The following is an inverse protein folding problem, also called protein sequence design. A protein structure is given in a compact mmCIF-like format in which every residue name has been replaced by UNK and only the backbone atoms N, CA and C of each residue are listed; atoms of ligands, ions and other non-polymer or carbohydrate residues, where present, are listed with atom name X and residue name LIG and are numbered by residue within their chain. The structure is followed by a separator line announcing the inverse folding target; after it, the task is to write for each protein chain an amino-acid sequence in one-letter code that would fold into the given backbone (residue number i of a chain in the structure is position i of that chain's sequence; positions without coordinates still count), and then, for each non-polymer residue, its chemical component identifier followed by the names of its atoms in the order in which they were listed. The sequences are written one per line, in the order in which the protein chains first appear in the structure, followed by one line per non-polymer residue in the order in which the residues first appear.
data_IF_859457196215
#
_entry.id   IF_859457196215
#
_cell.length_a   1.000
_cell.length_b   1.000
_cell.length_c   1.000
_cell.angle_alpha   90.00
_cell.angle_beta   90.00
_cell.angle_gamma   90.00
#
_symmetry.space_group_name_H-M   'P 1'
#
loop_
_entity.id
_entity.type
_entity.pdbx_description
1 polymer ?
#
# COMPACT_ATOMS: atom_id res chain seq x y z
N UNK A 1 -17.38 10.96 2.07
CA UNK A 1 -17.32 10.07 2.90
C UNK A 1 -16.01 11.08 3.79
N UNK A 2 -16.28 10.94 4.92
CA UNK A 2 -14.99 12.00 6.14
C UNK A 2 -14.02 11.16 6.04
N UNK A 3 -12.75 11.44 6.02
CA UNK A 3 -11.50 10.94 5.95
C UNK A 3 -10.56 11.55 7.91
N UNK A 4 -10.62 10.36 8.17
CA UNK A 4 -10.15 10.44 9.97
C UNK A 4 -8.37 11.37 9.82
N UNK A 5 -7.89 12.24 10.89
CA UNK A 5 -6.93 13.08 10.30
C UNK A 5 -5.25 12.46 10.11
N UNK A 6 -6.00 10.88 10.77
CA UNK A 6 -4.34 9.60 10.26
C UNK A 6 -4.67 9.53 8.95
N UNK A 7 -5.79 9.24 8.58
CA UNK A 7 -6.19 9.16 6.76
C UNK A 7 -5.83 10.06 6.00
N UNK A 8 -5.92 10.77 6.55
CA UNK A 8 -5.65 12.44 5.63
C UNK A 8 -3.96 12.51 5.23
N UNK A 9 -3.56 12.26 6.63
CA UNK A 9 -1.90 12.10 6.91
C UNK A 9 -1.15 11.39 5.43
N UNK A 10 -1.59 10.04 6.10
CA UNK A 10 -1.11 9.12 5.02
C UNK A 10 -1.41 8.92 3.58
N UNK A 11 -2.62 9.57 3.26
CA UNK A 11 -2.69 9.79 1.53
C UNK A 11 -2.04 10.95 1.36
N UNK A 12 -1.88 12.54 1.81
CA UNK A 12 -1.03 13.37 1.62
C UNK A 12 0.55 12.63 1.23
N UNK A 13 0.71 11.69 1.85
CA UNK A 13 2.11 11.47 2.18
C UNK A 13 2.57 10.67 0.81
N UNK A 14 1.48 9.55 0.53
CA UNK A 14 1.28 8.63 -0.94
C UNK A 14 1.56 9.36 -1.36
N UNK A 15 1.02 10.38 -2.09
CA UNK A 15 0.56 11.23 -3.13
C UNK A 15 1.78 12.49 -3.04
N UNK A 16 2.72 12.23 -2.61
CA UNK A 16 4.29 12.41 -2.46
C UNK A 16 5.13 12.12 -2.90
N UNK A 17 5.10 11.23 -2.90
CA UNK A 17 5.77 9.85 -3.67
C UNK A 17 6.14 10.18 -5.42
N UNK A 18 7.21 9.98 -5.36
CA UNK A 18 7.25 10.22 -6.88
C UNK A 18 7.00 8.92 -8.01
N UNK A 19 6.60 8.82 -8.60
CA UNK A 19 6.15 7.44 -9.21
C UNK A 19 7.45 6.60 -9.87
N UNK A 20 8.16 7.17 -9.73
CA UNK A 20 9.59 6.19 -10.05
C UNK A 20 9.90 5.34 -8.74
N UNK A 21 9.18 6.11 -7.84
CA UNK A 21 9.90 5.24 -6.29
C UNK A 21 9.12 4.67 -5.57
N UNK A 22 8.86 3.61 -4.50
CA UNK A 22 8.05 3.24 -3.75
C UNK A 22 8.29 3.30 -2.00
N UNK A 23 7.47 3.38 -1.49
CA UNK A 23 7.80 3.61 0.26
C UNK A 23 7.30 2.17 0.91
N UNK A 24 7.60 1.68 2.08
CA UNK A 24 7.27 1.07 2.39
C UNK A 24 5.97 1.52 3.64
N UNK A 25 4.56 0.56 4.11
CA UNK A 25 4.67 0.80 4.81
C UNK A 25 4.89 0.95 6.87
N UNK A 26 5.79 0.49 6.91
CA UNK A 26 6.93 0.66 8.14
C UNK A 26 7.27 2.33 8.18
N UNK A 27 7.60 2.72 6.82
CA UNK A 27 7.94 3.99 6.69
C UNK A 27 7.02 5.09 6.66
N UNK A 28 6.20 4.97 5.91
CA UNK A 28 4.51 5.34 6.06
C UNK A 28 4.70 6.00 7.53
N UNK A 29 4.23 4.90 8.05
CA UNK A 29 4.00 4.85 9.86
C UNK A 29 5.07 5.02 10.68
N UNK A 30 6.09 5.41 10.40
CA UNK A 30 7.40 6.09 10.88
C UNK A 30 6.95 7.94 11.08
N UNK A 31 6.42 7.85 9.73
CA UNK A 31 6.15 9.45 9.48
C UNK A 31 5.19 10.00 10.23
N UNK A 32 3.82 9.13 9.85
CA UNK A 32 2.60 10.01 9.76
C UNK A 32 2.38 9.14 11.35
N UNK A 33 2.79 8.32 12.06
CA UNK A 33 2.48 7.77 13.93
C UNK A 33 2.01 6.50 13.48
N UNK A 34 1.85 5.77 13.81
CA UNK A 34 0.59 4.29 14.25
C UNK A 34 2.00 3.16 13.69
N UNK A 35 1.02 2.66 13.33
CA UNK A 35 1.71 1.04 12.51
C UNK A 35 1.33 0.31 11.43
N UNK A 36 2.53 -0.23 10.67
CA UNK A 36 2.33 -0.66 9.04
C UNK A 36 1.16 -1.47 9.25
N UNK A 37 0.61 -1.95 10.18
CA UNK A 37 -0.94 -2.70 9.68
C UNK A 37 -1.77 -1.68 9.47
N UNK A 38 -1.49 -0.63 10.42
CA UNK A 38 -2.67 0.46 10.08
C UNK A 38 -2.86 1.27 8.69
N UNK A 39 -1.84 1.57 8.41
CA UNK A 39 -1.58 2.08 7.16
C UNK A 39 -1.69 1.29 6.10
N UNK A 40 -1.58 0.19 6.39
CA UNK A 40 -1.85 -1.17 5.62
C UNK A 40 -3.35 -1.39 4.99
N UNK A 41 -4.06 -0.58 6.21
CA UNK A 41 -6.16 -1.24 6.58
C UNK A 41 -5.95 0.12 5.65
N UNK A 42 -5.37 1.46 6.05
CA UNK A 42 -5.40 2.78 5.50
C UNK A 42 -5.88 2.83 3.73
N UNK A 43 -4.76 1.52 3.32
CA UNK A 43 -4.71 1.77 1.91
C UNK A 43 -5.63 0.75 1.40
N UNK A 44 -5.90 -0.08 2.19
CA UNK A 44 -6.97 -0.96 1.47
C UNK A 44 -8.67 -0.60 1.22
N UNK A 45 -8.49 1.16 2.31
CA UNK A 45 -10.08 1.64 2.14
C UNK A 45 -9.74 2.94 1.32
N UNK A 46 -8.77 2.82 0.33
CA UNK A 46 -8.30 4.07 -0.35
C UNK A 46 -9.51 4.35 -1.11
N UNK A 47 -10.23 5.28 -1.38
CA UNK A 47 -11.20 5.55 -2.08
C UNK A 47 -10.38 6.59 -3.53
N UNK A 48 -9.18 6.93 -3.54
CA UNK A 48 -8.37 7.21 -4.75
C UNK A 48 -7.65 5.88 -5.27
N UNK A 49 -8.06 4.38 -5.09
CA UNK A 49 -6.95 3.77 -5.87
C UNK A 49 -7.82 3.78 -6.82
N UNK A 50 -6.98 3.60 -8.18
CA UNK A 50 -7.58 3.27 -9.34
C UNK A 50 -7.74 1.85 -9.75
N UNK A 51 -9.31 2.14 -10.12
CA UNK A 51 -10.43 0.65 -10.17
C UNK A 51 -9.35 -0.31 -11.14
N UNK A 52 -9.18 -1.49 -10.63
CA UNK A 52 -8.18 -2.57 -11.45
C UNK A 52 -9.32 -3.07 -12.91
N UNK A 53 -10.34 -2.46 -12.65
CA UNK A 53 -11.27 -2.53 -13.99
C UNK A 53 -11.80 -3.88 -13.86
N UNK A 54 -11.80 -5.24 -13.31
CA UNK A 54 -11.69 -6.28 -12.50
C UNK A 54 -12.23 -6.73 -11.32
N UNK A 55 -13.47 -7.09 -11.23
CA UNK A 55 -13.93 -7.80 -10.12
C UNK A 55 -13.52 -8.36 -9.05
N UNK A 56 -13.63 -9.02 -8.15
CA UNK A 56 -12.83 -10.04 -7.40
C UNK A 56 -13.02 -11.43 -8.25
N UNK A 57 -14.12 -11.33 -8.65
CA UNK A 57 -14.78 -12.50 -9.81
C UNK A 57 -14.01 -12.80 -10.50
N UNK A 58 -13.63 -11.65 -11.36
CA UNK A 58 -13.00 -11.43 -12.35
C UNK A 58 -11.32 -12.23 -12.39
N UNK A 59 -10.98 -11.72 -11.20
CA UNK A 59 -9.28 -12.31 -10.62
C UNK A 59 -8.99 -13.57 -10.50
N UNK A 60 -10.53 -13.74 -10.02
CA UNK A 60 -10.45 -15.33 -9.28
C UNK A 60 -10.82 -15.99 -10.46
N UNK A 61 -11.58 -15.89 -11.39
CA UNK A 61 -11.54 -16.46 -12.17
C UNK A 61 -10.70 -16.80 -13.47
N UNK A 62 -9.27 -16.24 -13.47
CA UNK A 62 -8.17 -15.76 -14.27
C UNK A 62 -7.00 -16.40 -13.59
N UNK A 63 -7.42 -16.46 -12.08
CA UNK A 63 -5.89 -17.21 -11.21
C UNK A 63 -6.55 -18.85 -11.31
N UNK A 64 -7.80 -19.22 -11.40
CA UNK A 64 -8.26 -20.47 -11.47
C UNK A 64 -7.81 -20.96 -12.93
N UNK A 65 -7.81 -20.46 -13.79
CA UNK A 65 -7.61 -20.77 -15.06
C UNK A 65 -5.92 -21.01 -15.27
N UNK A 66 -5.26 -20.27 -14.48
CA UNK A 66 -3.75 -20.21 -14.15
C UNK A 66 -3.71 -21.59 -13.30
N UNK A 67 -4.19 -22.49 -12.85
CA UNK A 67 -4.73 -23.39 -11.56
C UNK A 67 -4.17 -23.46 -10.14
N UNK A 68 -4.59 -22.22 -9.71
CA UNK A 68 -5.10 -21.90 -8.29
C UNK A 68 -6.01 -22.35 -8.17
N UNK A 69 -6.32 -23.24 -6.78
CA UNK A 69 -7.38 -23.70 -6.46
C UNK A 69 -7.29 -22.86 -5.30
N UNK A 70 -8.64 -22.27 -4.71
CA UNK A 70 -9.61 -21.83 -3.71
C UNK A 70 -10.24 -22.65 -2.97
N UNK A 71 -10.32 -22.33 -1.29
CA UNK A 71 -11.23 -23.41 -0.92
C UNK A 71 -12.98 -23.02 -0.89
N UNK A 72 -13.44 -23.51 0.09
CA UNK A 72 -14.96 -23.32 -0.35
C UNK A 72 -15.60 -22.15 -0.28
N UNK A 73 -14.80 -21.51 1.09
CA UNK A 73 -14.85 -19.90 1.76
C UNK A 73 -14.57 -18.85 0.79
N UNK A 74 -13.62 -19.60 -0.43
CA UNK A 74 -13.36 -18.10 -1.01
C UNK A 74 -12.40 -16.80 -0.69
N UNK A 75 -11.55 -17.77 0.22
CA UNK A 75 -11.51 -16.58 1.12
C UNK A 75 -9.52 -16.93 1.05
N UNK A 76 -9.59 -17.87 0.84
CA UNK A 76 -8.12 -18.65 0.87
C UNK A 76 -7.87 -19.07 -0.78
N UNK A 77 -6.33 -19.48 -0.42
CA UNK A 77 -6.16 -20.31 -1.76
C UNK A 77 -5.60 -21.45 -0.98
N UNK A 78 -5.99 -23.05 -1.28
CA UNK A 78 -5.73 -24.13 -0.86
C UNK A 78 -4.38 -24.54 -1.03
N UNK A 79 -4.32 -25.33 -0.04
CA UNK A 79 -2.72 -25.87 0.52
C UNK A 79 -1.97 -26.14 -0.21
N UNK A 80 -2.61 -27.03 -1.49
CA UNK A 80 -1.92 -27.81 -2.55
C UNK A 80 -1.34 -26.54 -3.75
N UNK A 81 -2.11 -25.30 -3.35
CA UNK A 81 -1.56 -24.31 -4.23
C UNK A 81 -0.92 -22.79 -3.44
N UNK A 82 -0.15 -23.32 -2.41
CA UNK A 82 0.48 -22.34 -1.32
C UNK A 82 1.97 -22.43 -1.86
N UNK A 83 2.58 -23.55 -2.01
CA UNK A 83 3.83 -24.09 -2.64
C UNK A 83 4.10 -22.76 -3.80
N UNK A 84 3.58 -22.42 -4.70
CA UNK A 84 3.75 -21.43 -5.45
C UNK A 84 4.04 -19.70 -5.01
N UNK A 85 3.67 -19.48 -3.78
CA UNK A 85 3.52 -18.12 -3.66
C UNK A 85 4.23 -18.15 -2.15
N UNK A 86 5.09 -18.76 -1.86
CA UNK A 86 6.59 -18.52 -1.04
C UNK A 86 6.43 -17.55 -0.34
N UNK A 87 6.11 -16.39 0.58
CA UNK A 87 6.14 -15.45 0.31
C UNK A 87 7.98 -14.52 1.00
N UNK A 88 8.91 -14.27 0.24
CA UNK A 88 10.04 -13.73 0.29
C UNK A 88 9.87 -12.40 0.16
N UNK A 89 10.20 -11.64 1.27
CA UNK A 89 10.01 -10.30 1.33
C UNK A 89 11.24 -9.83 0.43
N UNK A 90 12.59 -10.59 0.00
CA UNK A 90 13.59 -10.29 -0.71
C UNK A 90 13.03 -10.61 -2.50
N UNK A 91 12.36 -11.49 -2.92
CA UNK A 91 11.75 -11.76 -4.00
C UNK A 91 10.68 -10.63 -4.30
N UNK A 92 10.11 -10.36 -3.76
CA UNK A 92 9.00 -9.27 -3.65
C UNK A 92 10.11 -7.30 -4.29
N UNK A 93 11.11 -7.54 -3.01
CA UNK A 93 12.00 -5.97 -3.58
C UNK A 93 12.68 -6.23 -5.08
N UNK A 94 13.04 -7.80 -5.33
CA UNK A 94 13.86 -8.10 -6.29
C UNK A 94 12.84 -7.93 -7.60
N UNK A 95 11.27 -8.12 -7.44
CA UNK A 95 10.25 -8.20 -8.22
C UNK A 95 10.15 -6.61 -8.37
N UNK A 96 10.26 -5.79 -7.63
CA UNK A 96 10.08 -4.35 -8.06
C UNK A 96 11.18 -4.06 -8.23
N UNK A 97 12.13 -4.25 -8.13
CA UNK A 97 13.67 -3.47 -9.20
C UNK A 97 13.70 -4.03 -10.55
N UNK A 98 13.04 -5.57 -10.43
CA UNK A 98 13.23 -6.14 -11.99
C UNK A 98 12.85 -5.45 -12.76
N UNK A 99 11.37 -4.95 -12.18
CA UNK A 99 10.33 -3.85 -13.00
C UNK A 99 10.38 -2.65 -13.41
N UNK A 100 12.08 -2.28 -13.32
CA UNK A 100 12.51 -0.74 -12.96
C UNK A 100 12.07 0.19 -11.75
N UNK A 101 11.40 -0.55 -10.42
CA UNK A 101 11.13 0.47 -10.12
C UNK A 101 11.99 0.72 -8.34
N UNK A 102 12.75 1.74 -8.25
CA UNK A 102 13.59 1.95 -7.34
C UNK A 102 12.71 1.82 -5.82
N UNK A 103 13.29 0.83 -4.99
CA UNK A 103 12.62 1.04 -3.81
C UNK A 103 13.72 1.48 -2.98
N UNK A 104 13.36 2.36 -2.78
CA UNK A 104 14.44 3.51 -1.85
C UNK A 104 13.54 3.85 -0.08
N UNK A 105 14.91 4.32 0.86
CA UNK A 105 13.96 5.03 1.77
C UNK A 105 12.99 6.18 1.44
N UNK A 106 12.64 6.60 2.66
CA UNK A 106 11.73 7.34 2.28
C UNK A 106 12.74 8.92 2.83
N UNK A 107 13.50 9.49 1.46
CA UNK A 107 14.49 9.84 1.98
C UNK A 107 13.88 11.62 2.55
N UNK A 108 15.27 12.38 3.08
CA UNK A 108 15.04 13.42 3.87
C UNK A 108 14.22 14.46 3.72
N UNK A 109 14.55 14.49 2.54
CA UNK A 109 13.51 15.31 1.07
C UNK A 109 11.68 15.50 1.40
N UNK A 110 11.95 14.57 1.15
CA UNK A 110 10.48 13.48 1.67
C UNK A 110 9.78 13.90 3.04
N UNK A 111 10.72 13.62 3.43
CA UNK A 111 10.40 13.38 5.06
C UNK A 111 10.16 15.14 5.59
N UNK A 112 11.27 16.44 5.08
CA UNK A 112 11.00 17.31 5.37
C UNK A 112 9.58 18.08 4.75
N UNK A 113 9.23 17.82 3.38
CA UNK A 113 8.20 18.01 2.40
C UNK A 113 6.97 17.66 3.23
N UNK A 114 6.12 16.79 4.06
CA UNK A 114 5.53 16.28 4.62
C UNK A 114 5.75 16.85 6.10
N UNK A 115 6.47 17.17 6.53
CA UNK A 115 6.61 17.77 8.10
C UNK A 115 6.42 19.18 7.78
N UNK A 116 6.74 20.00 6.72
CA UNK A 116 6.62 21.29 6.00
C UNK A 116 4.74 21.29 5.92
N UNK A 117 4.23 20.00 5.16
CA UNK A 117 2.55 19.91 4.83
C UNK A 117 1.65 20.22 5.74
N UNK A 118 2.18 18.90 7.36
CA UNK A 118 1.52 18.91 8.27
C UNK A 118 1.80 20.13 9.44
N UNK A 119 2.89 21.02 9.02
CA UNK A 119 2.48 21.95 9.74
C UNK A 119 1.85 23.50 9.56
N UNK A 120 1.68 23.13 8.26
CA UNK A 120 0.83 24.35 7.54
C UNK A 120 -0.64 23.89 7.96
N UNK A 121 -0.96 22.47 7.59
CA UNK A 121 -2.36 22.12 7.98
C UNK A 121 -2.90 22.15 9.82
N UNK A 122 -1.46 22.19 10.46
CA UNK A 122 -1.62 22.70 12.17
C UNK A 122 -1.92 23.67 12.20
N UNK A 123 -1.62 24.47 11.85
CA UNK A 123 -2.20 26.07 11.69
C UNK A 123 -3.98 26.08 11.61
N UNK A 124 -4.24 24.97 10.69
CA UNK A 124 -5.69 25.37 10.95
C UNK A 124 -6.57 24.65 11.86
N UNK A 125 -5.58 24.27 12.94
CA UNK A 125 -6.40 24.07 14.31
C UNK A 125 -6.27 24.52 15.76
N UNK A 126 -6.78 25.81 15.40
CA UNK A 126 -6.81 27.10 16.15
C UNK A 126 -8.05 27.42 16.16
N UNK A 127 -9.42 26.41 16.76
CA UNK A 127 -10.83 26.93 16.92
C UNK A 127 -11.20 25.98 17.98
#
# INVERSE_FOLDING_TARGET
MTLTPFQQSVFALVRSVPTSRVTTYGELARVTGGSARAVGQCMRRNPLAPDSGCSPADERALLEEEGVHFEPDGERVSEASLHRFESNPERKRKRAESAGTRVEPLDAQIEATILALLRERGADKTC
#
